data_IF_129087724654
#
_entry.id   IF_129087724654
#
_cell.length_a   1.000
_cell.length_b   1.000
_cell.length_c   1.000
_cell.angle_alpha   90.00
_cell.angle_beta   90.00
_cell.angle_gamma   90.00
#
_symmetry.space_group_name_H-M   'P 1'
#
loop_
_entity.id
_entity.type
_entity.pdbx_description
1 polymer ?
#
# COMPACT_ATOMS: atom_id res chain seq x y z
N UNK A 1 16.19 9.72 13.10
CA UNK A 1 15.67 8.67 13.21
C UNK A 1 14.70 7.74 13.87
N UNK A 2 14.45 8.81 15.23
CA UNK A 2 13.07 8.12 16.12
C UNK A 2 11.82 8.52 15.55
N UNK A 3 11.74 9.78 14.92
CA UNK A 3 10.33 10.08 14.30
C UNK A 3 9.99 9.36 13.65
N UNK A 4 10.90 8.83 12.50
CA UNK A 4 10.27 7.88 11.31
C UNK A 4 10.24 6.33 11.31
N UNK A 5 10.78 6.07 12.64
CA UNK A 5 9.96 4.32 13.01
C UNK A 5 8.96 4.86 14.36
N UNK A 6 8.58 6.07 14.78
CA UNK A 6 7.27 6.40 15.41
C UNK A 6 6.38 6.09 14.61
N UNK A 7 6.57 6.91 13.73
CA UNK A 7 5.78 6.99 12.60
C UNK A 7 5.01 5.68 11.66
N UNK A 8 6.10 5.14 11.01
CA UNK A 8 6.08 3.48 10.76
C UNK A 8 5.14 2.71 12.13
N UNK A 9 5.63 2.65 13.43
CA UNK A 9 4.90 2.02 14.01
C UNK A 9 3.35 2.26 14.66
N UNK A 10 3.26 3.45 14.37
CA UNK A 10 1.53 4.50 14.59
C UNK A 10 0.83 3.94 13.48
N UNK A 11 1.63 3.97 11.99
CA UNK A 11 1.00 3.34 10.48
C UNK A 11 0.50 2.04 10.53
N UNK A 12 1.41 1.26 10.98
CA UNK A 12 0.94 -0.21 10.99
C UNK A 12 0.21 -0.73 11.74
N UNK A 13 0.07 0.16 12.93
CA UNK A 13 -0.55 -0.35 14.17
C UNK A 13 -2.13 0.52 14.46
N UNK A 14 -2.13 1.58 13.94
CA UNK A 14 -3.62 2.43 14.07
C UNK A 14 -4.57 2.28 12.53
N UNK A 15 -4.03 2.34 11.46
CA UNK A 15 -4.71 2.28 10.09
C UNK A 15 -5.11 1.42 9.97
N UNK A 16 -6.32 0.99 9.34
CA UNK A 16 -6.89 -0.07 8.86
C UNK A 16 -6.63 -0.40 7.48
N UNK A 17 -6.59 1.16 6.65
CA UNK A 17 -6.12 0.47 5.24
C UNK A 17 -4.90 0.05 5.31
N UNK A 18 -3.91 0.37 6.12
CA UNK A 18 -2.90 -0.32 6.51
C UNK A 18 -2.62 -1.49 6.57
N UNK A 19 -3.54 -1.71 7.79
CA UNK A 19 -3.14 -3.29 8.30
C UNK A 19 -4.07 -4.38 7.45
N UNK A 20 -5.05 -4.05 6.73
CA UNK A 20 -5.35 -5.01 5.50
C UNK A 20 -4.77 -5.16 4.27
N UNK A 21 -3.98 -3.49 3.94
CA UNK A 21 -2.85 -4.14 2.84
C UNK A 21 -1.47 -5.40 3.30
N UNK A 22 -1.11 -4.68 4.75
CA UNK A 22 0.04 -5.85 5.03
C UNK A 22 -0.35 -6.85 5.50
N UNK A 23 -1.82 -7.81 5.65
CA UNK A 23 -2.31 -8.49 5.81
C UNK A 23 -2.53 -9.37 4.54
N UNK A 24 -2.76 -9.08 3.39
CA UNK A 24 -3.20 -9.27 1.90
C UNK A 24 -1.49 -9.46 1.44
N UNK A 25 -0.64 -8.85 1.86
CA UNK A 25 0.99 -8.85 1.39
C UNK A 25 1.58 -9.86 2.07
N UNK A 26 1.47 -10.29 3.21
CA UNK A 26 1.94 -11.38 4.18
C UNK A 26 0.99 -12.54 3.47
N UNK A 27 -0.13 -12.91 2.91
CA UNK A 27 -0.75 -13.79 2.40
C UNK A 27 -0.05 -14.48 0.87
N UNK A 28 0.32 -13.24 0.50
CA UNK A 28 1.53 -13.63 -0.78
C UNK A 28 2.51 -13.83 -0.69
N UNK A 29 3.40 -13.49 0.39
CA UNK A 29 4.44 -13.74 0.76
C UNK A 29 4.20 -14.99 1.43
N UNK A 30 3.29 -15.60 2.17
CA UNK A 30 2.96 -17.10 1.79
C UNK A 30 2.92 -17.92 0.51
N UNK A 31 2.10 -16.95 -0.02
CA UNK A 31 2.01 -18.06 -0.89
C UNK A 31 3.23 -17.65 -1.95
N UNK A 32 4.47 -17.42 -1.97
CA UNK A 32 5.44 -17.16 -2.77
C UNK A 32 6.48 -18.52 -2.02
N UNK A 33 6.44 -18.48 -0.74
CA UNK A 33 7.17 -19.66 0.16
C UNK A 33 6.62 -20.85 -0.60
N UNK A 34 5.27 -21.34 -1.07
CA UNK A 34 4.62 -22.62 -0.69
C UNK A 34 4.69 -23.00 -2.42
N UNK A 35 4.97 -21.62 -3.18
CA UNK A 35 4.99 -21.96 -5.05
C UNK A 35 6.79 -22.32 -5.25
N UNK A 36 7.43 -21.31 -3.72
CA UNK A 36 8.94 -21.76 -4.31
C UNK A 36 9.23 -20.20 -5.69
N UNK A 37 8.58 -19.53 -5.46
CA UNK A 37 8.90 -18.27 -6.64
C UNK A 37 10.46 -18.00 -6.53
N UNK A 38 10.86 -17.64 -8.12
CA UNK A 38 12.03 -17.41 -8.68
C UNK A 38 12.51 -16.13 -7.93
N UNK A 39 13.61 -16.05 -7.63
CA UNK A 39 14.58 -14.65 -6.69
C UNK A 39 13.88 -13.24 -7.56
N UNK A 40 13.85 -13.18 -8.69
CA UNK A 40 13.41 -12.27 -9.64
C UNK A 40 12.12 -11.68 -8.96
N UNK A 41 11.20 -12.83 -9.22
CA UNK A 41 9.86 -12.99 -8.73
C UNK A 41 9.50 -12.13 -7.09
N UNK A 42 10.57 -12.80 -6.27
CA UNK A 42 10.98 -11.83 -4.72
C UNK A 42 11.08 -10.32 -5.23
N UNK A 43 12.14 -9.95 -5.96
CA UNK A 43 12.34 -8.78 -5.79
C UNK A 43 11.16 -8.17 -6.52
N UNK A 44 10.21 -8.17 -7.34
CA UNK A 44 9.59 -7.94 -8.20
C UNK A 44 7.98 -7.75 -7.16
N UNK A 45 7.85 -8.52 -6.15
CA UNK A 45 6.68 -8.86 -5.43
C UNK A 45 7.04 -7.74 -4.22
N UNK A 46 8.11 -7.82 -3.46
CA UNK A 46 8.89 -7.35 -2.41
C UNK A 46 8.82 -5.86 -3.04
N UNK A 47 8.94 -5.43 -3.94
CA UNK A 47 9.07 -3.79 -4.42
C UNK A 47 7.52 -3.50 -4.49
N UNK A 48 6.78 -4.09 -4.99
CA UNK A 48 5.44 -3.62 -5.50
C UNK A 48 4.60 -3.52 -4.00
N UNK A 49 5.37 -4.53 -2.95
CA UNK A 49 4.37 -4.24 -1.66
C UNK A 49 4.46 -3.04 -0.78
N UNK A 50 6.17 -3.07 -1.08
CA UNK A 50 6.53 -1.79 -0.31
C UNK A 50 6.04 -0.38 -1.15
N UNK A 51 5.82 -0.27 -2.69
CA UNK A 51 5.62 0.88 -2.89
C UNK A 51 3.93 0.88 -2.88
N UNK A 52 3.54 -0.14 -2.42
CA UNK A 52 1.83 0.20 -2.46
C UNK A 52 1.75 0.55 -0.74
N UNK A 53 2.60 0.37 -0.25
CA UNK A 53 2.02 0.28 1.62
C UNK A 53 3.00 1.81 1.51
N UNK A 54 3.82 2.01 1.24
CA UNK A 54 4.55 3.11 1.45
C UNK A 54 3.29 4.80 0.86
N UNK A 55 2.73 4.34 -0.59
CA UNK A 55 1.89 5.19 -1.17
C UNK A 55 0.58 5.42 -0.32
N UNK A 56 0.24 3.98 0.07
CA UNK A 56 -1.30 4.02 1.17
C UNK A 56 -0.71 4.90 2.34
N UNK A 57 0.61 4.84 3.00
CA UNK A 57 0.76 5.72 3.88
C UNK A 57 0.89 6.99 3.75
N UNK A 58 1.63 7.29 2.28
CA UNK A 58 1.42 8.89 2.26
C UNK A 58 -0.08 9.15 2.33
N UNK A 59 -0.81 8.91 1.71
CA UNK A 59 -2.08 8.83 1.26
C UNK A 59 -2.58 9.39 2.62
N UNK A 60 -2.46 8.30 3.73
CA UNK A 60 -3.30 8.44 5.02
C UNK A 60 -2.96 9.63 5.64
N UNK A 61 -1.77 9.96 5.45
CA UNK A 61 -0.73 11.03 6.20
C UNK A 61 -1.49 12.30 5.57
N UNK A 62 -1.47 12.56 4.38
CA UNK A 62 -2.23 13.44 3.67
C UNK A 62 -3.40 13.81 4.24
N UNK A 63 -4.61 12.64 4.19
CA UNK A 63 -5.56 12.51 4.40
C UNK A 63 -6.01 13.89 6.21
N UNK A 64 -5.09 13.25 6.71
CA UNK A 64 -4.74 13.68 8.41
C UNK A 64 -4.29 14.80 8.39
N UNK A 65 -3.72 15.60 7.69
CA UNK A 65 -3.39 17.08 7.14
C UNK A 65 -4.52 17.80 6.77
N UNK A 66 -5.00 16.85 5.65
CA UNK A 66 -6.24 17.80 5.22
C UNK A 66 -6.91 18.14 5.70
N UNK A 67 -7.39 17.34 7.11
CA UNK A 67 -8.39 16.96 8.53
C UNK A 67 -8.11 18.35 9.10
N UNK A 68 -7.01 18.25 9.38
CA UNK A 68 -6.41 19.34 10.85
C UNK A 68 -6.27 20.69 10.23
N UNK A 69 -6.56 20.68 8.92
CA UNK A 69 -5.93 22.51 8.38
C UNK A 69 -7.43 22.68 8.20
N UNK A 70 -8.42 21.30 7.50
CA UNK A 70 -9.61 22.36 7.37
C UNK A 70 -10.70 20.79 7.65
N UNK A 71 -10.95 21.03 9.04
CA UNK A 71 -11.95 19.76 9.32
C UNK A 71 -14.05 19.63 8.55
N UNK A 72 -13.73 21.37 8.21
CA UNK A 72 -15.16 20.97 7.47
C UNK A 72 -15.10 20.79 5.89
N UNK A 73 -15.55 19.98 5.69
CA UNK A 73 -15.92 20.16 3.60
C UNK A 73 -16.09 21.20 2.97
N UNK A 74 -14.57 21.50 1.91
CA UNK A 74 -14.37 21.93 1.17
C UNK A 74 -13.93 21.60 0.15
N UNK A 75 -14.65 22.38 -1.40
CA UNK A 75 -14.53 21.23 -2.84
C UNK A 75 -12.64 21.49 -3.04
N UNK A 76 -11.91 22.62 -2.18
CA UNK A 76 -10.59 22.04 -2.65
C UNK A 76 -9.86 20.68 -2.18
N UNK A 77 -10.09 20.71 -0.73
CA UNK A 77 -9.42 19.57 0.09
C UNK A 77 -10.27 18.50 -0.82
N UNK A 78 -11.41 18.43 -0.88
CA UNK A 78 -12.27 17.07 -1.49
C UNK A 78 -10.67 16.66 -2.46
N UNK A 79 -11.36 17.38 -3.40
CA UNK A 79 -9.77 17.12 -4.75
C UNK A 79 -8.73 16.77 -4.25
N UNK A 80 -8.63 17.38 -3.47
CA UNK A 80 -6.46 16.76 -2.58
C UNK A 80 -6.75 15.57 -2.48
N UNK A 81 -8.00 15.41 -1.67
CA UNK A 81 -8.40 14.23 -1.11
C UNK A 81 -8.53 12.75 -1.95
N UNK A 82 -9.08 13.21 -3.57
CA UNK A 82 -9.22 12.22 -4.15
C UNK A 82 -8.04 11.79 -5.23
N UNK A 83 -7.98 13.18 -5.60
CA UNK A 83 -6.19 12.71 -6.35
C UNK A 83 -5.10 11.97 -5.38
N UNK A 84 -5.16 12.18 -4.02
CA UNK A 84 -4.54 11.27 -3.14
C UNK A 84 -4.86 9.76 -3.66
N UNK A 85 -5.88 9.06 -3.13
CA UNK A 85 -7.15 8.09 -3.44
C UNK A 85 -6.98 7.69 -5.04
N UNK A 86 -6.72 8.64 -5.89
CA UNK A 86 -6.44 8.15 -7.34
C UNK A 86 -4.76 7.31 -7.28
N UNK A 87 -4.10 8.17 -6.54
CA UNK A 87 -2.43 7.72 -6.56
C UNK A 87 -2.86 6.37 -6.24
N UNK A 88 -3.49 5.90 -4.81
CA UNK A 88 -3.36 4.20 -4.31
C UNK A 88 -4.01 3.50 -5.24
N UNK A 89 -4.80 4.15 -5.79
CA UNK A 89 -5.43 3.22 -6.91
C UNK A 89 -4.71 2.47 -8.10
N UNK A 90 -3.87 3.59 -8.63
CA UNK A 90 -2.97 3.08 -10.06
C UNK A 90 -1.81 2.13 -9.16
N UNK A 91 -1.15 2.64 -8.03
CA UNK A 91 -0.33 1.45 -7.58
C UNK A 91 -0.85 -0.16 -7.00
N UNK A 92 -2.33 -0.41 -6.45
CA UNK A 92 -2.96 -0.85 -6.37
C UNK A 92 -2.85 -1.91 -8.08
N UNK A 93 -3.82 -1.28 -8.60
CA UNK A 93 -3.70 -2.49 -9.88
C UNK A 93 -2.45 -2.64 -10.80
N UNK A 94 -1.41 -1.64 -10.49
CA UNK A 94 0.11 -1.78 -10.83
C UNK A 94 0.37 -3.02 -9.85
N UNK A 95 0.37 -3.38 -8.79
CA UNK A 95 0.37 -4.91 -7.69
C UNK A 95 -0.46 -5.51 -8.27
N UNK A 96 -1.60 -5.36 -8.55
CA UNK A 96 -2.56 -6.42 -8.77
C UNK A 96 -2.10 -7.11 -10.01
N UNK A 97 -1.70 -6.36 -11.13
CA UNK A 97 -0.83 -7.05 -12.52
C UNK A 97 0.34 -7.50 -12.17
N UNK A 98 1.49 -7.16 -11.45
CA UNK A 98 2.33 -7.81 -11.08
C UNK A 98 2.17 -9.00 -10.37
N UNK A 99 1.34 -9.29 -10.00
CA UNK A 99 0.91 -10.53 -8.86
C UNK A 99 0.82 -11.42 -9.93
N UNK A 100 -0.69 -10.93 -10.76
CA UNK A 100 -1.32 -11.94 -11.70
C UNK A 100 0.01 -12.75 -12.83
N UNK A 101 1.10 -11.30 -12.94
CA UNK A 101 2.11 -12.18 -13.84
C UNK A 101 3.24 -12.98 -13.03
N UNK A 102 3.09 -12.64 -11.79
CA UNK A 102 4.38 -14.05 -11.16
C UNK A 102 3.15 -15.44 -10.67
N UNK A 103 1.47 -14.93 -10.48
CA UNK A 103 1.28 -16.21 -9.99
C UNK A 103 0.45 -17.17 -10.82
N UNK A 104 -0.18 -16.87 -11.67
CA UNK A 104 -1.13 -17.32 -12.88
C UNK A 104 -0.53 -18.32 -13.65
N UNK A 105 0.86 -18.10 -13.87
CA UNK A 105 1.59 -19.53 -14.41
C UNK A 105 1.46 -20.79 -13.72
N UNK A 106 1.64 -20.24 -11.98
CA UNK A 106 1.10 -21.30 -10.76
C UNK A 106 0.24 -22.09 -10.73
N UNK A 107 -1.42 -21.25 -11.57
CA UNK A 107 -2.68 -21.68 -11.09
C UNK A 107 -2.95 -22.55 -12.61
N UNK A 108 -2.53 -21.88 -13.33
CA UNK A 108 -2.82 -22.48 -14.46
C UNK A 108 -1.41 -23.22 -15.69
#
# INVERSE_FOLDING_TARGET
>A
MGYALQGFWLLVRTEDAIITHSIGCLLFVGLGLYFGITPDQWMFQLLAFGTLLAVAGINTGLEKLCDFVHPDFHQKIGEIKDIAAGAVTMIFLAVVAVLAFIYVPYFC
#
